data_IF_056151027732
#
_entry.id   IF_056151027732
#
_cell.length_a   1.000
_cell.length_b   1.000
_cell.length_c   1.000
_cell.angle_alpha   90.00
_cell.angle_beta   90.00
_cell.angle_gamma   90.00
#
_symmetry.space_group_name_H-M   'P 1'
#
loop_
_entity.id
_entity.type
_entity.pdbx_description
1 polymer ?
#
# COMPACT_ATOMS: atom_id res chain seq x y z
N UNK A 1 -10.98 -17.40 -15.80
CA UNK A 1 -11.95 -16.82 -15.01
C UNK A 1 -11.91 -15.23 -14.81
N UNK A 2 -13.08 -14.58 -15.38
CA UNK A 2 -12.85 -12.91 -15.74
C UNK A 2 -12.65 -12.46 -14.27
N UNK A 3 -11.50 -11.51 -14.41
CA UNK A 3 -11.11 -10.72 -13.20
C UNK A 3 -12.36 -9.73 -13.09
N UNK A 4 -12.96 -9.73 -12.07
CA UNK A 4 -14.34 -8.56 -12.24
C UNK A 4 -13.45 -7.38 -12.00
N UNK A 5 -13.77 -5.92 -12.23
CA UNK A 5 -13.27 -4.87 -11.76
C UNK A 5 -13.47 -4.43 -10.46
N UNK A 6 -13.02 -4.02 -9.44
CA UNK A 6 -13.35 -4.01 -8.21
C UNK A 6 -13.72 -2.23 -8.77
N UNK A 7 -14.93 -2.69 -8.84
CA UNK A 7 -15.70 -1.57 -8.32
C UNK A 7 -16.60 -0.68 -7.39
N UNK A 8 -15.91 0.11 -6.53
CA UNK A 8 -16.44 0.56 -5.60
C UNK A 8 -18.30 0.70 -5.82
N UNK A 9 -19.08 0.11 -5.07
CA UNK A 9 -20.25 0.31 -5.06
C UNK A 9 -20.69 1.74 -5.29
N UNK A 10 -21.41 2.17 -5.99
CA UNK A 10 -22.26 3.58 -6.11
C UNK A 10 -22.88 3.77 -5.41
N UNK A 11 -23.40 4.65 -4.58
CA UNK A 11 -24.41 4.91 -3.41
C UNK A 11 -24.87 6.23 -3.90
N UNK A 12 -26.01 6.05 -5.09
CA UNK A 12 -26.94 7.65 -5.91
C UNK A 12 -27.35 8.52 -4.64
N UNK A 13 -27.36 7.84 -3.08
CA UNK A 13 -27.60 9.27 -2.24
C UNK A 13 -26.59 9.00 -1.53
N UNK A 14 -25.31 9.21 -1.50
CA UNK A 14 -24.18 10.28 -0.69
C UNK A 14 -23.20 9.97 -1.34
N UNK A 15 -22.27 11.04 -0.92
CA UNK A 15 -20.76 11.18 -1.06
C UNK A 15 -19.89 10.61 -1.00
N UNK A 16 -20.13 9.71 0.33
CA UNK A 16 -18.84 9.16 1.07
C UNK A 16 -19.54 7.64 0.47
N UNK A 17 -18.57 7.01 0.72
CA UNK A 17 -18.77 5.15 0.85
C UNK A 17 -17.88 4.53 1.59
N UNK A 18 -18.65 3.97 2.69
CA UNK A 18 -18.12 3.09 3.93
C UNK A 18 -17.95 1.96 3.65
N UNK A 19 -16.82 1.12 4.56
CA UNK A 19 -16.60 0.25 4.43
C UNK A 19 -16.03 -0.53 5.24
N UNK A 20 -16.20 -1.71 5.64
CA UNK A 20 -15.81 -2.49 6.64
C UNK A 20 -15.32 -3.68 6.29
N UNK A 21 -14.39 -4.61 6.16
CA UNK A 21 -13.57 -5.49 5.84
C UNK A 21 -13.19 -6.05 7.21
N UNK A 22 -13.91 -7.08 7.32
CA UNK A 22 -14.00 -7.85 8.44
C UNK A 22 -13.40 -9.51 7.95
N UNK A 23 -12.54 -9.64 7.50
CA UNK A 23 -12.30 -11.01 6.62
C UNK A 23 -10.98 -11.57 6.89
N UNK A 24 -10.93 -13.18 6.42
CA UNK A 24 -9.45 -13.76 6.86
C UNK A 24 -8.20 -13.02 6.16
N UNK A 25 -8.28 -12.58 5.19
CA UNK A 25 -7.38 -11.53 4.43
C UNK A 25 -8.36 -10.57 3.55
N UNK A 26 -7.46 -9.05 3.53
CA UNK A 26 -8.14 -8.15 2.98
C UNK A 26 -8.13 -8.38 1.19
N UNK A 27 -8.67 -7.45 0.31
CA UNK A 27 -8.72 -7.91 -0.97
C UNK A 27 -7.26 -8.03 -1.52
N UNK A 28 -6.38 -9.21 -2.32
CA UNK A 28 -5.69 -9.57 -2.28
C UNK A 28 -5.14 -9.09 -4.11
N UNK A 29 -6.32 -8.61 -4.91
CA UNK A 29 -5.79 -8.50 -6.40
C UNK A 29 -5.41 -6.89 -6.38
N UNK A 30 -4.28 -6.66 -7.07
CA UNK A 30 -3.98 -5.34 -7.64
C UNK A 30 -5.46 -4.77 -8.36
N UNK A 31 -5.45 -3.44 -7.84
CA UNK A 31 -7.17 -3.09 -8.32
C UNK A 31 -6.74 -1.00 -8.27
N UNK A 32 -7.34 -0.59 -8.70
CA UNK A 32 -7.28 0.79 -8.97
C UNK A 32 -8.97 1.09 -9.22
N UNK A 33 -9.06 2.46 -8.64
CA UNK A 33 -10.57 2.87 -8.93
C UNK A 33 -10.59 4.38 -8.84
N UNK A 34 -11.92 5.40 -8.92
CA UNK A 34 -11.52 6.51 -9.35
C UNK A 34 -11.37 7.05 -8.35
N UNK A 35 -12.07 6.50 -6.85
CA UNK A 35 -12.00 7.32 -5.48
C UNK A 35 -10.73 7.26 -4.74
N UNK A 36 -11.00 8.46 -4.32
CA UNK A 36 -10.13 8.46 -3.09
C UNK A 36 -10.35 7.29 -2.02
N UNK A 37 -9.32 6.90 -1.42
CA UNK A 37 -9.71 5.55 -0.03
C UNK A 37 -8.95 6.01 0.81
N UNK A 38 -9.17 6.19 1.99
CA UNK A 38 -8.99 6.43 3.05
C UNK A 38 -9.02 5.37 3.97
N UNK A 39 -7.88 4.38 4.42
CA UNK A 39 -8.13 3.05 4.99
C UNK A 39 -7.37 3.08 6.67
N UNK A 40 -7.94 2.84 7.55
CA UNK A 40 -7.13 2.06 8.60
C UNK A 40 -7.36 0.79 8.99
N UNK A 41 -6.37 0.42 9.18
CA UNK A 41 -5.94 -1.09 9.76
C UNK A 41 -6.12 -1.48 10.77
N UNK A 42 -7.11 -1.80 11.37
CA UNK A 42 -7.32 -1.70 12.60
C UNK A 42 -6.66 -3.80 13.06
N UNK A 43 -7.06 -4.44 12.76
CA UNK A 43 -5.98 -5.52 12.40
C UNK A 43 -5.64 -6.38 11.57
N UNK A 44 -4.32 -6.54 11.04
CA UNK A 44 -3.57 -7.20 9.84
C UNK A 44 -2.14 -6.53 9.94
N UNK A 45 -1.80 -7.34 9.24
CA UNK A 45 -0.01 -6.93 8.75
C UNK A 45 0.37 -7.44 7.54
N UNK A 46 1.20 -6.77 6.50
CA UNK A 46 1.29 -7.61 5.48
C UNK A 46 2.23 -7.12 4.71
N UNK A 47 2.24 -6.71 3.61
CA UNK A 47 2.69 -5.90 2.51
C UNK A 47 1.80 -5.35 1.88
N UNK A 48 2.08 -3.68 1.38
CA UNK A 48 1.31 -3.11 0.78
C UNK A 48 1.93 -2.50 -0.50
N UNK A 49 1.80 -2.59 -1.55
CA UNK A 49 2.15 -2.26 -2.73
C UNK A 49 0.88 -1.09 -3.34
N UNK A 50 1.18 0.40 -3.63
CA UNK A 50 0.71 1.33 -4.30
C UNK A 50 1.83 2.39 -5.38
N UNK A 51 1.33 1.99 -6.29
CA UNK A 51 2.23 2.47 -7.40
C UNK A 51 3.62 1.93 -7.72
N UNK A 52 4.59 2.37 -7.55
CA UNK A 52 5.85 2.28 -7.43
C UNK A 52 6.32 1.98 -6.28
N UNK A 53 5.37 1.91 -5.05
CA UNK A 53 5.66 2.15 -3.34
C UNK A 53 5.38 -0.10 -3.12
N UNK A 54 6.78 0.25 -2.16
CA UNK A 54 6.72 -1.54 -1.52
C UNK A 54 6.93 -1.70 0.05
N UNK A 55 5.84 -1.56 0.37
CA UNK A 55 6.30 -1.42 1.81
C UNK A 55 5.32 -2.43 2.74
N UNK A 56 5.34 -2.55 4.21
CA UNK A 56 4.69 -3.17 4.62
C UNK A 56 3.63 -2.31 5.71
N UNK A 57 2.57 -3.01 5.86
CA UNK A 57 1.58 -2.46 6.83
C UNK A 57 1.12 -3.33 8.52
N UNK A 58 1.26 -2.65 9.27
CA UNK A 58 0.82 -3.28 10.37
C UNK A 58 -0.89 -2.72 11.13
N UNK A 59 -1.17 -3.06 11.89
CA UNK A 59 -2.07 -2.61 12.43
C UNK A 59 -2.19 -1.35 13.46
N UNK A 60 -3.02 -0.52 13.48
CA UNK A 60 -3.44 0.70 13.87
C UNK A 60 -3.01 2.02 13.18
N UNK A 61 -2.38 1.27 11.34
CA UNK A 61 -1.69 2.51 10.81
C UNK A 61 -2.96 2.83 9.94
N UNK A 62 -2.70 4.30 9.25
CA UNK A 62 -3.66 4.74 8.61
C UNK A 62 -3.15 5.43 7.12
N UNK A 63 -3.69 4.98 6.07
CA UNK A 63 -3.35 5.16 4.76
C UNK A 63 -4.34 5.75 4.08
N UNK A 64 -3.89 6.56 2.78
CA UNK A 64 -4.75 7.32 1.43
C UNK A 64 -3.94 6.89 0.29
N UNK A 65 -4.96 5.93 -0.79
CA UNK A 65 -4.85 5.62 -1.85
C UNK A 65 -5.03 6.58 -2.55
N UNK A 66 -4.76 7.59 -3.48
CA UNK A 66 -4.81 8.40 -4.62
C UNK A 66 -6.37 7.77 -5.65
N UNK A 67 -6.64 8.71 -6.28
CA UNK A 67 -7.70 8.62 -7.43
C UNK A 67 -6.70 7.39 -8.63
N UNK A 68 -6.81 6.45 -8.66
CA UNK A 68 -7.16 5.47 -10.12
C UNK A 68 -5.08 5.45 -9.97
N UNK A 69 -4.69 5.00 -8.57
CA UNK A 69 -3.68 4.52 -8.37
C UNK A 69 -3.53 3.05 -8.06
N UNK A 70 -2.98 2.32 -8.89
CA UNK A 70 -2.62 0.85 -8.36
C UNK A 70 -2.56 0.70 -7.35
N UNK A 71 -2.94 -0.16 -6.36
CA UNK A 71 -2.77 -0.56 -5.15
C UNK A 71 -3.49 -1.97 -4.55
N UNK A 72 -2.68 -2.71 -3.42
CA UNK A 72 -3.30 -3.58 -2.40
C UNK A 72 -2.79 -3.73 -1.50
N UNK A 73 -3.33 -4.29 -0.21
CA UNK A 73 -2.76 -4.97 0.51
C UNK A 73 -3.18 -6.37 1.12
N UNK A 74 -1.93 -6.49 0.74
CA UNK A 74 -1.49 -8.40 1.01
C UNK A 74 -1.24 -8.61 2.25
N UNK A 75 -2.04 -9.56 2.74
CA UNK A 75 -2.20 -9.78 4.34
C UNK A 75 -0.42 -10.59 4.20
N UNK A 76 -0.15 -10.95 4.91
CA UNK A 76 1.08 -12.19 5.33
C UNK A 76 0.28 -13.18 5.02
N UNK A 77 0.93 -14.80 4.50
CA UNK A 77 0.63 -15.77 4.54
C UNK A 77 0.06 -16.59 5.40
N UNK A 78 0.52 -16.38 6.95
CA UNK A 78 -0.79 -17.12 7.96
C UNK A 78 -1.91 -16.61 8.06
N UNK A 79 -2.35 -15.28 7.58
CA UNK A 79 -3.42 -14.87 7.04
C UNK A 79 -4.66 -15.81 6.42
N UNK A 80 -3.60 -16.09 5.26
CA UNK A 80 -4.33 -17.57 4.43
C UNK A 80 -4.36 -19.06 5.01
N UNK A 81 -3.64 -19.49 6.26
CA UNK A 81 -3.41 -20.86 6.51
C UNK A 81 -4.32 -20.95 7.85
N UNK A 82 -4.45 -19.83 8.55
CA UNK A 82 -4.33 -20.15 9.99
C UNK A 82 -6.06 -19.71 10.11
N UNK A 83 -6.49 -19.63 11.22
CA UNK A 83 -7.96 -19.36 11.67
C UNK A 83 -7.93 -17.31 12.37
N UNK A 84 -7.01 -16.41 11.55
CA UNK A 84 -6.68 -14.72 11.82
C UNK A 84 -8.00 -14.21 10.94
N UNK A 85 -7.68 -13.31 11.67
CA UNK A 85 -8.91 -12.29 10.80
C UNK A 85 -7.90 -11.09 10.18
N UNK A 86 -8.30 -10.39 9.34
CA UNK A 86 -7.47 -8.85 9.30
C UNK A 86 -8.96 -7.96 9.22
N UNK A 87 -9.04 -6.99 9.79
CA UNK A 87 -9.83 -5.85 9.99
C UNK A 87 -9.65 -4.88 9.48
N UNK A 88 -10.24 -3.91 8.66
CA UNK A 88 -10.36 -2.51 8.22
C UNK A 88 -11.39 -1.37 8.04
N UNK A 89 -11.72 -0.42 8.11
CA UNK A 89 -12.21 0.53 8.06
C UNK A 89 -11.65 1.40 6.36
N UNK A 90 -12.48 1.38 5.70
CA UNK A 90 -12.14 2.73 4.23
C UNK A 90 -13.89 3.39 4.01
N UNK A 91 -12.74 4.82 3.79
CA UNK A 91 -13.64 5.92 3.49
C UNK A 91 -13.49 5.85 2.41
N UNK A 92 -14.55 6.19 1.09
CA UNK A 92 -13.63 6.31 -0.27
C UNK A 92 -15.20 7.26 -0.57
N UNK A 93 -14.30 8.51 -1.24
CA UNK A 93 -15.00 9.65 -2.09
C UNK A 93 -14.19 10.18 -3.31
N UNK A 94 -15.04 10.97 -4.24
CA UNK A 94 -14.33 11.39 -5.35
C UNK A 94 -13.91 12.87 -5.43
N UNK A 95 -12.60 13.11 -5.34
CA UNK A 95 -11.55 14.02 -5.88
C UNK A 95 -12.45 15.13 -6.12
N UNK A 96 -12.95 14.57 -7.53
CA UNK A 96 -14.10 15.66 -8.34
C UNK A 96 -15.15 16.65 -7.67
N UNK A 97 -15.62 16.05 -6.46
CA UNK A 97 -16.83 16.67 -5.70
C UNK A 97 -16.03 17.44 -5.07
N UNK A 98 -14.99 17.15 -4.62
CA UNK A 98 -14.01 18.32 -3.57
C UNK A 98 -13.99 19.42 -4.63
N UNK A 99 -13.18 19.03 -5.65
CA UNK A 99 -12.86 20.11 -6.62
C UNK A 99 -13.86 20.87 -7.21
N UNK A 100 -15.03 20.23 -7.68
CA UNK A 100 -16.48 21.21 -8.00
C UNK A 100 -16.87 22.03 -6.79
N UNK A 101 -16.65 21.68 -5.33
CA UNK A 101 -17.50 22.25 -4.20
C UNK A 101 -16.93 23.29 -3.90
N UNK A 102 -15.03 23.42 -4.45
CA UNK A 102 -14.54 24.41 -4.05
C UNK A 102 -14.30 25.76 -4.78
N UNK A 103 -14.85 25.56 -5.71
CA UNK A 103 -15.47 26.83 -6.67
C UNK A 103 -16.98 27.41 -5.78
N UNK A 104 -17.75 26.84 -5.02
CA UNK A 104 -18.84 27.26 -4.77
C UNK A 104 -18.16 27.95 -3.04
N UNK A 105 -17.50 27.17 -2.33
CA UNK A 105 -17.05 26.92 -1.00
C UNK A 105 -15.59 27.36 -1.33
N UNK A 106 -14.79 28.93 -0.94
CA UNK A 106 -13.19 29.38 -1.62
C UNK A 106 -12.58 28.27 0.19
N UNK A 107 -13.46 28.26 1.44
CA UNK A 107 -12.60 27.48 2.29
C UNK A 107 -12.08 25.88 2.11
N UNK A 108 -13.25 24.71 1.07
CA UNK A 108 -12.23 23.92 0.78
C UNK A 108 -11.54 23.96 -0.17
N UNK A 109 -10.52 25.23 -0.74
CA UNK A 109 -9.22 24.77 -1.95
C UNK A 109 -8.78 24.46 -0.56
N UNK A 110 -8.09 24.33 0.62
CA UNK A 110 -7.08 24.20 1.45
C UNK A 110 -6.87 22.97 0.91
N UNK A 111 -7.98 21.83 0.88
CA UNK A 111 -7.96 20.56 0.78
C UNK A 111 -7.42 20.27 -0.34
N UNK A 112 -7.31 21.23 -1.34
CA UNK A 112 -6.78 20.92 -2.72
C UNK A 112 -5.32 20.38 -2.69
N UNK A 113 -4.59 20.80 -2.24
CA UNK A 113 -3.55 19.95 -2.06
C UNK A 113 -3.27 18.71 -1.27
N UNK A 114 -4.06 18.35 -0.23
CA UNK A 114 -4.16 16.95 0.18
C UNK A 114 -4.64 16.71 -1.21
N UNK A 115 -5.46 16.70 -1.97
CA UNK A 115 -6.20 16.03 -2.83
C UNK A 115 -5.09 15.82 -3.75
N UNK A 116 -4.02 16.90 -4.28
CA UNK A 116 -3.15 16.49 -5.46
C UNK A 116 -1.81 15.36 -4.67
N UNK A 117 -1.86 15.93 -3.47
CA UNK A 117 -0.64 14.77 -2.73
C UNK A 117 -1.18 13.30 -1.98
N UNK A 118 -2.42 12.54 -2.14
CA UNK A 118 -3.22 11.56 -2.33
C UNK A 118 -2.57 10.67 -3.46
N UNK A 119 -2.45 11.62 -4.60
CA UNK A 119 -1.68 10.52 -6.41
C UNK A 119 -0.29 9.75 -5.50
N UNK A 120 0.40 10.54 -4.25
CA UNK A 120 1.57 9.64 -4.17
C UNK A 120 1.66 8.79 -3.42
N UNK A 121 0.33 8.52 -2.28
CA UNK A 121 -0.24 7.71 -1.89
C UNK A 121 0.52 8.26 -0.04
N UNK A 122 -0.54 8.26 0.43
CA UNK A 122 -0.25 8.97 2.04
C UNK A 122 -0.30 7.90 3.15
N UNK A 123 0.47 8.01 4.37
CA UNK A 123 0.63 6.87 5.61
C UNK A 123 0.59 8.15 6.63
N UNK A 124 -0.54 7.77 7.62
CA UNK A 124 0.00 8.62 8.65
C UNK A 124 1.04 8.07 9.52
N UNK A 125 1.86 9.20 10.10
CA UNK A 125 3.21 8.92 10.95
C UNK A 125 2.14 8.20 12.24
N UNK A 126 3.11 7.63 13.21
CA UNK A 126 2.43 6.75 14.35
C UNK A 126 2.13 7.88 15.42
N UNK A 127 2.89 8.52 15.58
CA UNK A 127 2.63 10.25 16.56
C UNK A 127 1.22 10.61 16.21
N UNK A 128 0.67 10.59 14.92
CA UNK A 128 -0.19 10.90 15.15
C UNK A 128 -1.36 10.55 14.81
N UNK A 129 -1.26 8.85 15.14
CA UNK A 129 -2.30 7.89 14.99
C UNK A 129 -3.71 7.84 15.82
N UNK A 130 -3.39 8.10 16.82
CA UNK A 130 -4.50 8.25 18.29
C UNK A 130 -5.35 9.54 17.97
N UNK A 131 -5.17 10.38 17.17
CA UNK A 131 -5.59 11.72 16.95
C UNK A 131 -6.38 11.80 15.24
N UNK A 132 -5.77 10.58 14.15
CA UNK A 132 -6.55 10.79 13.24
C UNK A 132 -7.47 9.69 13.70
N UNK A 133 -7.20 8.33 14.10
CA UNK A 133 -8.54 7.30 14.49
C UNK A 133 -9.45 7.36 15.17
N UNK A 134 -9.18 8.82 16.38
CA UNK A 134 -10.70 9.31 16.49
C UNK A 134 -11.31 10.68 15.80
N UNK A 135 -10.86 10.88 14.76
CA UNK A 135 -11.29 11.65 13.45
C UNK A 135 -12.33 10.91 12.85
N UNK A 136 -11.16 9.45 12.36
CA UNK A 136 -11.79 7.99 11.77
C UNK A 136 -13.01 7.69 12.41
N UNK A 137 -13.26 7.55 13.73
CA UNK A 137 -14.22 6.75 14.16
C UNK A 137 -15.51 7.87 14.32
N UNK A 138 -15.22 9.23 14.39
CA UNK A 138 -16.25 9.88 14.18
C UNK A 138 -16.94 10.15 12.47
N UNK A 139 -16.27 9.98 11.45
CA UNK A 139 -17.49 9.87 10.77
C UNK A 139 -17.85 8.27 10.43
N UNK A 140 -17.33 7.32 11.26
CA UNK A 140 -18.65 6.39 11.03
C UNK A 140 -19.70 6.05 11.98
N UNK A 141 -19.49 6.54 13.11
CA UNK A 141 -20.07 7.08 14.09
C UNK A 141 -21.40 7.73 14.05
N UNK A 142 -21.37 9.08 12.64
CA UNK A 142 -22.18 9.89 12.29
C UNK A 142 -22.80 9.25 11.10
N UNK A 143 -24.17 10.23 10.99
CA UNK A 143 -24.81 10.44 9.67
C UNK A 143 -25.24 11.48 8.99
N UNK A 144 -25.60 11.12 7.84
CA UNK A 144 -25.92 12.61 7.55
C UNK A 144 -24.97 13.87 7.25
N UNK A 145 -25.51 15.07 7.68
CA UNK A 145 -24.50 16.25 7.75
C UNK A 145 -23.53 15.84 8.64
N UNK A 146 -23.92 15.38 9.60
CA UNK A 146 -23.28 15.58 10.54
C UNK A 146 -21.79 14.51 10.31
N UNK A 147 -22.06 13.53 9.56
CA UNK A 147 -21.39 12.35 8.89
C UNK A 147 -19.82 13.32 7.87
N UNK A 148 -20.22 14.72 6.80
CA UNK A 148 -20.01 15.18 6.14
C UNK A 148 -18.90 16.01 7.19
N UNK A 149 -19.43 16.88 7.82
CA UNK A 149 -18.61 17.62 9.00
C UNK A 149 -17.42 16.85 9.75
N UNK A 150 -17.82 15.68 10.21
CA UNK A 150 -16.51 14.93 10.84
C UNK A 150 -16.11 14.12 9.52
N UNK A 151 -16.37 14.22 8.42
CA UNK A 151 -15.12 13.59 7.31
C UNK A 151 -14.04 15.18 6.82
N UNK A 152 -14.72 16.05 7.16
CA UNK A 152 -14.07 17.26 6.87
C UNK A 152 -13.24 17.59 7.85
N UNK A 153 -13.55 17.27 9.11
CA UNK A 153 -12.53 17.66 10.11
C UNK A 153 -11.64 16.51 9.89
N UNK A 154 -11.57 15.33 9.14
CA UNK A 154 -11.06 14.33 9.34
C UNK A 154 -10.05 14.79 7.58
N UNK A 155 -10.70 15.10 6.89
CA UNK A 155 -9.53 15.57 5.98
C UNK A 155 -8.48 16.95 6.18
N UNK A 156 -9.26 17.73 7.08
CA UNK A 156 -8.26 18.89 7.71
C UNK A 156 -7.26 18.50 8.43
N UNK A 157 -7.40 17.41 8.78
CA UNK A 157 -5.94 16.61 9.76
C UNK A 157 -4.66 16.12 8.44
N UNK A 158 -5.16 15.71 7.59
CA UNK A 158 -4.15 15.00 6.31
C UNK A 158 -3.94 16.44 5.46
N UNK A 159 -4.45 17.92 5.86
CA UNK A 159 -3.48 19.25 5.86
C UNK A 159 -2.15 19.51 6.42
N UNK A 160 -1.71 18.81 7.89
CA UNK A 160 -0.67 18.80 8.28
C UNK A 160 0.40 18.25 7.51
N UNK A 161 1.11 18.59 7.43
CA UNK A 161 2.65 17.41 6.35
C UNK A 161 3.58 16.92 7.83
N UNK A 162 3.34 17.55 9.07
CA UNK A 162 3.86 16.78 9.80
C UNK A 162 3.48 15.20 10.50
N UNK A 163 1.93 15.44 10.07
CA UNK A 163 1.23 14.26 10.40
C UNK A 163 1.28 13.06 9.49
N UNK A 164 1.96 13.20 8.54
CA UNK A 164 2.01 12.22 7.39
C UNK A 164 3.28 11.78 6.33
N UNK A 165 3.52 10.62 6.00
CA UNK A 165 4.73 10.04 4.75
C UNK A 165 4.14 9.95 3.62
N UNK A 166 5.00 10.65 2.51
CA UNK A 166 4.45 10.17 1.47
C UNK A 166 5.19 8.34 0.91
N UNK A 167 4.39 7.75 0.30
CA UNK A 167 4.61 6.75 -0.22
C UNK A 167 5.54 6.60 -1.35
N UNK A 168 5.43 7.64 -2.40
CA UNK A 168 6.16 7.44 -3.40
C UNK A 168 6.50 8.96 -3.29
N UNK A 169 8.00 8.98 -4.35
CA UNK A 169 8.56 10.32 -4.28
C UNK A 169 7.41 11.32 -5.30
N UNK A 170 7.01 11.09 -6.51
CA UNK A 170 6.35 11.39 -7.04
C UNK A 170 5.06 11.13 -7.76
N UNK A 171 3.87 11.48 -7.81
CA UNK A 171 2.59 11.20 -8.35
C UNK A 171 2.42 9.83 -9.37
N UNK A 172 1.42 9.35 -8.99
CA UNK A 172 1.69 7.69 -9.06
C UNK A 172 0.36 7.66 -10.41
N UNK A 173 0.15 7.04 -11.51
CA UNK A 173 -0.39 7.00 -12.43
C UNK A 173 -1.35 6.28 -13.02
N UNK A 174 -2.58 6.06 -13.54
CA UNK A 174 -3.45 4.91 -13.87
C UNK A 174 -2.82 4.17 -14.64
N UNK A 175 -3.04 2.82 -14.86
CA UNK A 175 -2.35 1.50 -15.49
C UNK A 175 -3.44 1.03 -16.34
N UNK A 176 -3.40 0.63 -17.66
CA UNK A 176 -4.71 0.10 -18.49
C UNK A 176 -4.97 -1.31 -17.59
N UNK A 177 -5.95 -1.79 -17.70
CA UNK A 177 -6.86 -2.90 -17.24
C UNK A 177 -6.00 -4.09 -17.47
N UNK A 178 -5.31 -4.39 -18.76
CA UNK A 178 -4.47 -5.74 -19.23
C UNK A 178 -3.23 -5.53 -18.24
N UNK A 179 -2.91 -4.40 -18.33
CA UNK A 179 -0.87 -3.93 -17.76
C UNK A 179 -1.37 -4.31 -16.00
N UNK A 180 -2.65 -3.76 -15.74
CA UNK A 180 -3.03 -4.15 -14.56
C UNK A 180 -2.76 -4.86 -14.01
N UNK A 181 -3.46 -6.46 -14.63
CA UNK A 181 -3.41 -7.61 -14.30
C UNK A 181 -2.16 -8.34 -14.63
N UNK A 182 -1.22 -7.32 -15.32
CA UNK A 182 0.01 -8.26 -15.74
C UNK A 182 1.20 -7.82 -14.86
N UNK A 183 0.99 -7.15 -13.91
CA UNK A 183 1.60 -6.36 -12.88
C UNK A 183 0.78 -7.20 -11.63
N UNK A 184 -0.46 -7.38 -11.28
CA UNK A 184 -0.75 -8.27 -10.42
C UNK A 184 0.12 -9.71 -10.41
N UNK A 185 0.00 -10.49 -11.59
CA UNK A 185 0.56 -11.83 -11.78
C UNK A 185 1.71 -11.73 -11.60
N UNK A 186 2.71 -10.78 -11.78
CA UNK A 186 4.17 -10.73 -11.59
C UNK A 186 4.13 -10.68 -10.07
N UNK A 187 3.55 -9.74 -9.53
CA UNK A 187 3.80 -9.46 -8.15
C UNK A 187 3.54 -10.41 -7.32
N UNK A 188 2.06 -11.46 -7.63
CA UNK A 188 1.95 -12.64 -6.73
C UNK A 188 2.67 -13.52 -7.24
N UNK A 189 3.20 -13.67 -8.25
CA UNK A 189 4.65 -15.17 -8.42
C UNK A 189 5.66 -14.64 -7.58
N UNK A 190 6.28 -13.02 -7.31
CA UNK A 190 6.93 -12.63 -6.85
C UNK A 190 7.46 -12.72 -5.36
N UNK A 191 6.48 -12.77 -4.57
CA UNK A 191 5.98 -12.28 -3.35
C UNK A 191 5.52 -14.08 -2.98
N UNK A 192 5.12 -15.14 -3.94
CA UNK A 192 5.20 -16.12 -3.17
C UNK A 192 6.05 -17.29 -3.28
N UNK A 193 7.40 -16.87 -4.50
CA UNK A 193 8.54 -16.93 -4.95
C UNK A 193 9.89 -16.64 -4.38
N UNK A 194 9.70 -15.50 -2.92
CA UNK A 194 10.91 -14.79 -2.94
C UNK A 194 11.79 -15.52 -2.93
N UNK A 195 11.82 -16.65 -1.54
CA UNK A 195 12.53 -17.30 -1.18
C UNK A 195 13.67 -17.91 -1.62
N UNK A 196 13.27 -17.86 -3.05
CA UNK A 196 13.90 -18.78 -3.74
C UNK A 196 14.46 -18.21 -5.15
N UNK A 197 15.53 -18.43 -5.56
CA UNK A 197 16.19 -17.88 -6.94
C UNK A 197 15.18 -17.64 -7.73
N UNK A 198 14.59 -16.53 -8.65
CA UNK A 198 13.81 -15.99 -9.78
C UNK A 198 14.79 -15.53 -10.70
N UNK A 199 15.10 -16.39 -11.70
CA UNK A 199 15.34 -15.96 -13.09
C UNK A 199 14.72 -14.41 -13.91
N UNK A 200 14.98 -13.51 -14.58
CA UNK A 200 14.14 -12.24 -15.44
C UNK A 200 13.61 -13.59 -16.44
N UNK A 201 13.97 -14.48 -17.19
CA UNK A 201 13.46 -15.72 -17.81
C UNK A 201 12.12 -15.79 -17.25
N UNK A 202 12.26 -16.82 -16.03
CA UNK A 202 10.90 -17.05 -15.49
C UNK A 202 9.95 -15.67 -15.20
N UNK A 203 10.35 -14.76 -14.84
CA UNK A 203 9.04 -13.73 -14.17
C UNK A 203 8.67 -13.10 -15.73
N UNK A 204 9.65 -13.23 -16.80
CA UNK A 204 9.45 -12.81 -17.84
C UNK A 204 8.44 -13.90 -18.76
N UNK A 205 8.18 -14.97 -18.35
CA UNK A 205 7.01 -16.09 -18.94
C UNK A 205 5.75 -15.77 -18.16
N UNK A 206 5.50 -15.63 -16.56
CA UNK A 206 4.91 -15.12 -16.09
C UNK A 206 4.11 -13.64 -16.63
N UNK A 207 4.27 -12.91 -17.33
CA UNK A 207 4.09 -11.43 -17.79
C UNK A 207 3.69 -11.70 -19.38
N UNK A 208 3.97 -12.99 -19.85
CA UNK A 208 4.05 -13.32 -21.14
C UNK A 208 4.77 -12.35 -21.73
N UNK A 209 6.13 -11.94 -22.19
CA UNK A 209 7.14 -11.31 -22.77
C UNK A 209 8.58 -11.86 -22.50
N UNK A 210 8.90 -11.76 -23.79
CA UNK A 210 10.53 -11.81 -23.95
C UNK A 210 11.46 -10.72 -22.38
N UNK A 211 12.45 -11.72 -22.07
CA UNK A 211 13.12 -10.91 -21.29
C UNK A 211 13.38 -9.08 -21.28
N UNK A 212 14.15 -9.04 -22.67
CA UNK A 212 14.26 -7.71 -22.89
C UNK A 212 13.06 -6.76 -22.78
N UNK A 213 11.77 -7.43 -23.56
CA UNK A 213 10.34 -6.39 -23.26
C UNK A 213 10.31 -6.51 -21.68
N UNK A 214 10.05 -7.76 -20.76
CA UNK A 214 9.76 -7.61 -19.34
C UNK A 214 10.63 -6.14 -18.67
N UNK A 215 11.56 -6.57 -18.75
CA UNK A 215 12.45 -5.45 -18.47
C UNK A 215 11.71 -3.72 -18.37
N UNK A 216 12.00 -3.52 -19.49
CA UNK A 216 11.53 -2.52 -19.78
C UNK A 216 9.77 -2.13 -19.32
N UNK A 217 9.36 -2.98 -19.37
CA UNK A 217 7.95 -2.93 -18.85
C UNK A 217 7.80 -2.77 -17.57
N UNK A 218 8.82 -3.81 -16.75
CA UNK A 218 8.78 -3.35 -15.26
C UNK A 218 9.35 -2.21 -15.00
N UNK A 219 10.15 -1.99 -15.32
CA UNK A 219 11.03 -0.91 -15.01
C UNK A 219 10.13 0.46 -15.59
N UNK A 220 9.44 0.86 -16.68
CA UNK A 220 7.89 1.42 -17.08
C UNK A 220 7.19 2.19 -15.78
N UNK A 221 6.88 0.53 -15.52
CA UNK A 221 5.26 0.76 -14.52
C UNK A 221 5.52 1.31 -12.77
N UNK A 222 6.99 0.66 -12.47
CA UNK A 222 7.91 0.34 -11.10
C UNK A 222 8.86 1.27 -10.74
N UNK A 223 8.98 1.95 -11.74
CA UNK A 223 10.37 2.64 -11.98
C UNK A 223 11.75 2.42 -11.07
N UNK A 224 11.30 0.54 -11.18
CA UNK A 224 12.68 -0.11 -10.86
C UNK A 224 12.86 -1.18 -11.43
N UNK A 225 14.15 -1.51 -11.20
CA UNK A 225 14.51 -2.90 -12.25
C UNK A 225 13.85 -4.38 -11.29
N UNK A 226 13.34 -5.21 -11.89
CA UNK A 226 12.63 -6.16 -11.22
C UNK A 226 13.52 -7.06 -9.87
N UNK A 227 14.55 -6.70 -10.58
CA UNK A 227 15.84 -7.38 -9.18
C UNK A 227 16.28 -6.30 -7.87
N UNK A 228 15.69 -5.19 -8.29
CA UNK A 228 15.60 -3.93 -7.25
C UNK A 228 14.41 -4.79 -6.23
N UNK A 229 12.73 -4.50 -7.37
CA UNK A 229 12.38 -5.02 -6.20
C UNK A 229 12.01 -5.89 -5.41
N UNK A 230 12.60 -7.11 -6.08
CA UNK A 230 12.58 -8.36 -5.22
C UNK A 230 13.39 -8.20 -4.07
N UNK A 231 14.55 -7.70 -4.50
CA UNK A 231 15.75 -7.21 -3.38
C UNK A 231 14.76 -6.37 -1.75
N UNK A 232 14.13 -5.11 -2.67
CA UNK A 232 13.44 -4.46 -1.16
C UNK A 232 12.18 -5.31 -0.93
N UNK A 233 11.66 -6.26 -1.55
CA UNK A 233 10.71 -6.64 -1.05
C UNK A 233 11.13 -8.16 0.24
N UNK A 234 12.43 -8.74 -0.10
CA UNK A 234 13.45 -9.56 0.48
C UNK A 234 13.95 -8.93 1.66
N UNK A 235 14.59 -8.16 1.84
CA UNK A 235 14.61 -6.99 3.01
C UNK A 235 13.55 -6.44 3.68
N UNK A 236 12.44 -6.27 3.36
CA UNK A 236 10.95 -6.26 3.81
C UNK A 236 11.36 -7.21 4.68
N UNK A 237 10.96 -8.59 3.86
CA UNK A 237 10.92 -9.76 4.87
C UNK A 237 11.64 -10.03 5.99
N UNK A 238 13.19 -9.72 5.75
CA UNK A 238 14.15 -9.59 6.94
C UNK A 238 14.30 -8.59 7.62
N UNK A 239 13.54 -7.43 7.62
CA UNK A 239 13.21 -7.22 9.07
C UNK A 239 12.33 -7.37 10.04
N UNK A 240 11.02 -8.00 9.40
CA UNK A 240 10.13 -8.87 9.74
C UNK A 240 10.56 -9.70 10.69
N UNK A 241 11.25 -10.54 10.10
CA UNK A 241 12.26 -11.84 10.94
C UNK A 241 13.10 -11.58 11.79
N UNK A 242 13.56 -10.25 11.75
CA UNK A 242 14.45 -9.54 12.98
C UNK A 242 13.60 -9.18 14.22
N UNK A 243 12.55 -9.02 13.71
CA UNK A 243 11.59 -8.35 15.53
C UNK A 243 12.17 -10.02 16.16
N UNK A 244 11.84 -10.99 15.73
CA UNK A 244 12.62 -12.37 16.89
C UNK A 244 13.84 -12.50 16.84
N UNK A 245 14.37 -12.20 18.13
CA UNK A 245 15.29 -11.92 17.95
C UNK A 245 16.31 -13.05 18.52
N UNK A 246 16.10 -14.59 18.31
CA UNK A 246 16.11 -15.73 18.33
C UNK A 246 16.83 -16.07 16.94
N UNK A 247 16.39 -15.44 15.57
CA UNK A 247 17.01 -15.61 14.86
C UNK A 247 18.20 -15.44 14.56
N UNK A 248 19.57 -15.63 13.83
CA UNK A 248 21.00 -15.17 13.80
C UNK A 248 20.78 -14.66 12.19
N UNK A 249 22.03 -13.51 12.39
CA UNK A 249 21.34 -12.35 11.34
C UNK A 249 21.70 -13.31 9.42
N UNK A 250 22.52 -14.85 10.06
CA UNK A 250 22.78 -15.46 8.73
C UNK A 250 21.44 -16.03 8.14
N UNK A 251 20.73 -16.97 9.31
CA UNK A 251 19.59 -17.27 9.20
C UNK A 251 18.32 -16.34 8.14
N UNK A 252 18.14 -14.80 8.64
CA UNK A 252 17.34 -13.82 8.50
C UNK A 252 17.92 -13.85 7.33
N UNK A 253 19.07 -13.83 6.54
CA UNK A 253 20.07 -13.86 4.95
C UNK A 253 18.94 -15.04 4.54
N UNK A 254 19.38 -16.19 4.90
CA UNK A 254 18.67 -17.42 3.78
C UNK A 254 17.21 -17.37 4.07
N UNK A 255 16.43 -17.12 5.12
CA UNK A 255 15.00 -17.08 5.07
C UNK A 255 14.65 -15.92 4.11
N UNK A 256 15.17 -14.89 4.35
CA UNK A 256 14.35 -14.04 3.15
C UNK A 256 14.87 -13.99 1.60
N UNK A 257 15.42 -15.11 1.11
CA UNK A 257 16.50 -15.56 -0.29
C UNK A 257 17.16 -14.56 -1.15
N UNK A 258 18.18 -14.18 0.55
CA UNK A 258 18.93 -13.97 -0.31
C UNK A 258 20.27 -15.50 -0.02
N UNK A 259 21.31 -15.22 -1.19
CA UNK A 259 21.90 -16.59 -1.39
C UNK A 259 23.71 -16.12 -0.77
N UNK A 260 23.76 -15.11 -0.20
CA UNK A 260 25.11 -14.27 0.19
C UNK A 260 24.94 -13.39 1.31
N UNK A 261 25.65 -13.16 2.58
CA UNK A 261 25.25 -12.62 3.59
C UNK A 261 25.85 -11.37 3.22
N UNK A 262 27.07 -10.92 2.35
CA UNK A 262 27.49 -10.21 2.12
C UNK A 262 27.08 -8.54 1.01
N UNK A 263 26.21 -9.51 -0.01
CA UNK A 263 25.25 -9.02 -0.73
C UNK A 263 24.29 -8.50 0.15
N UNK A 264 23.52 -9.62 1.23
CA UNK A 264 22.43 -9.19 1.98
C UNK A 264 22.71 -7.73 2.65
N UNK A 265 23.64 -7.82 3.05
CA UNK A 265 24.57 -6.81 4.17
C UNK A 265 24.51 -5.10 3.70
N UNK A 266 24.75 -5.38 2.23
CA UNK A 266 24.52 -4.11 1.90
C UNK A 266 23.80 -3.80 1.50
N UNK A 267 22.95 -4.87 0.68
CA UNK A 267 21.48 -4.26 0.22
C UNK A 267 20.77 -3.98 1.75
N UNK A 268 20.52 -4.75 2.88
CA UNK A 268 19.63 -4.17 4.34
C UNK A 268 19.85 -3.06 4.52
N UNK A 269 21.72 -2.18 4.06
CA UNK A 269 21.73 -0.92 4.85
C UNK A 269 21.46 0.25 3.70
N UNK A 270 21.88 -0.60 2.28
CA UNK A 270 21.31 0.62 1.67
C UNK A 270 19.59 0.85 1.85
N UNK A 271 18.15 -0.42 1.53
CA UNK A 271 17.55 0.23 1.75
C UNK A 271 16.89 0.62 3.40
N UNK A 272 17.05 0.32 4.16
CA UNK A 272 16.92 0.65 5.41
C UNK A 272 18.08 1.80 6.46
N UNK A 273 18.71 2.00 5.74
CA UNK A 273 19.95 2.74 6.36
C UNK A 273 20.65 2.29 7.53
N UNK A 274 20.41 1.15 8.08
CA UNK A 274 21.10 0.65 9.49
C UNK A 274 21.53 -0.62 8.45
N UNK A 275 22.67 -1.07 9.21
CA UNK A 275 23.02 -2.65 9.38
C UNK A 275 21.78 -3.78 10.48
N UNK A 276 22.08 -5.03 9.66
CA UNK A 276 20.87 -5.92 10.47
C UNK A 276 20.59 -6.00 11.67
N UNK A 277 22.07 -6.00 12.38
CA UNK A 277 22.43 -5.30 13.48
C UNK A 277 21.99 -4.05 14.81
N UNK A 278 22.35 -3.34 13.85
CA UNK A 278 21.66 -1.70 14.30
C UNK A 278 20.35 -1.98 14.68
N UNK A 279 19.57 -2.53 13.12
CA UNK A 279 18.69 -2.33 13.38
C UNK A 279 17.20 -3.35 14.17
N UNK A 280 18.13 -4.56 14.66
CA UNK A 280 17.91 -5.37 16.04
C UNK A 280 17.71 -4.74 16.98
N UNK A 281 18.48 -3.57 17.41
CA UNK A 281 18.69 -2.88 18.44
C UNK A 281 17.98 -1.40 18.61
N UNK A 282 17.05 -1.35 18.03
CA UNK A 282 16.44 0.05 17.91
C UNK A 282 14.82 -0.72 17.81
#
# INVERSE_FOLDING_TARGET
MKVLPFKIPKTEASSLYLQIDDEKYFYDMLHQHSEIQITWVISGEGTLIHGDHLGSFKSGQIFVMGSNVPHVFRCDKKYYQEEMRALSKSIFFRAEHLRETSKLFPEIRELLQFIQNAERGIRVKDDFSTQMINAFEKVFKSNGLKRLNAFFELLHLFGNEESIAYLNELPQKSVKEAEGRRLDDIFRFTLENFGRRITLEEVAEVANMNKASFCRYFKQHTRKTYIDFLNDYRIGQACKLLLNKDNTVSQVCYESGFSNLSNFNRKFKEVTGKTPREYRGS
#
